data_IF_047983062286
#
_entry.id   IF_047983062286
#
_cell.length_a   1.000
_cell.length_b   1.000
_cell.length_c   1.000
_cell.angle_alpha   90.00
_cell.angle_beta   90.00
_cell.angle_gamma   90.00
#
_symmetry.space_group_name_H-M   'P 1'
#
loop_
_entity.id
_entity.type
_entity.pdbx_description
1 polymer ?
#
# COMPACT_ATOMS: atom_id res chain seq x y z
N UNK A 1 10.98 -11.05 17.40
CA UNK A 1 11.58 -9.84 17.33
C UNK A 1 11.74 -9.41 18.68
N UNK A 2 13.18 -8.96 18.90
CA UNK A 2 13.31 -8.12 20.06
C UNK A 2 13.06 -6.44 19.84
N UNK A 3 12.38 -5.47 20.62
CA UNK A 3 11.92 -3.96 20.48
C UNK A 3 13.68 -3.67 20.57
N UNK A 4 14.33 -3.02 19.34
CA UNK A 4 15.74 -2.60 19.99
C UNK A 4 14.91 -0.98 20.83
N UNK A 5 15.79 -1.48 22.00
CA UNK A 5 15.35 -0.54 23.31
C UNK A 5 15.85 1.23 23.02
N UNK A 6 16.61 1.35 22.03
CA UNK A 6 16.89 2.73 21.61
C UNK A 6 16.53 3.34 20.48
N UNK A 7 15.27 2.97 19.36
CA UNK A 7 14.74 3.57 18.66
C UNK A 7 13.90 4.69 18.49
N UNK A 8 14.24 5.55 18.31
CA UNK A 8 13.48 6.76 18.21
C UNK A 8 13.05 7.43 16.78
N UNK A 9 13.46 6.79 15.98
CA UNK A 9 12.92 6.70 14.21
C UNK A 9 12.12 5.64 14.20
N UNK A 10 10.91 5.38 13.60
CA UNK A 10 10.55 4.50 12.90
C UNK A 10 9.80 4.61 11.55
N UNK A 11 9.74 3.97 10.65
CA UNK A 11 8.95 3.96 9.35
C UNK A 11 7.46 3.01 9.51
N UNK A 12 6.34 3.68 9.45
CA UNK A 12 5.13 2.96 10.06
C UNK A 12 4.70 2.76 8.11
N UNK A 13 4.80 1.62 7.64
CA UNK A 13 4.03 0.95 6.49
C UNK A 13 2.43 0.47 6.64
N UNK A 14 1.48 0.95 5.91
CA UNK A 14 0.41 0.41 5.73
C UNK A 14 -0.02 -0.16 4.43
N UNK A 15 -0.57 -1.04 4.17
CA UNK A 15 -1.10 -1.53 2.85
C UNK A 15 -2.42 -1.88 3.21
N UNK A 16 -3.20 -1.23 2.17
CA UNK A 16 -4.58 -1.23 1.74
C UNK A 16 -5.03 -1.60 0.48
N UNK A 17 -5.94 -3.13 0.97
CA UNK A 17 -6.37 -3.23 -0.11
C UNK A 17 -7.96 -3.61 0.01
N UNK A 18 -8.66 -3.61 -1.42
CA UNK A 18 -10.04 -3.91 -1.53
C UNK A 18 -10.39 -5.05 -3.01
N UNK A 19 -10.40 -6.40 -2.72
CA UNK A 19 -10.55 -7.26 -3.17
C UNK A 19 -11.55 -7.14 -4.19
N UNK A 20 -11.15 -7.67 -5.46
CA UNK A 20 -12.48 -7.37 -6.84
C UNK A 20 -12.52 -5.99 -7.44
N UNK A 21 -11.27 -5.23 -7.26
CA UNK A 21 -11.40 -3.87 -7.24
C UNK A 21 -10.91 -3.56 -8.86
N UNK A 22 -11.84 -4.38 -10.03
CA UNK A 22 -11.03 -4.09 -11.18
C UNK A 22 -11.14 -2.60 -12.11
N UNK A 23 -9.89 -2.66 -13.19
CA UNK A 23 -10.03 -1.43 -14.10
C UNK A 23 -9.78 -1.64 -15.27
N UNK A 24 -9.44 -1.26 -16.14
CA UNK A 24 -9.00 -1.15 -17.44
C UNK A 24 -7.49 -1.92 -17.61
N UNK A 25 -6.62 -1.38 -16.69
CA UNK A 25 -5.10 -1.78 -16.17
C UNK A 25 -5.17 -2.92 -15.98
N UNK A 26 -6.14 -3.30 -14.47
CA UNK A 26 -5.88 -4.63 -13.90
C UNK A 26 -7.85 -5.35 -14.11
N UNK A 27 -7.41 -5.88 -15.72
CA UNK A 27 -9.42 -7.06 -15.88
C UNK A 27 -9.35 -7.90 -15.07
N UNK A 28 -10.88 -8.23 -15.21
CA UNK A 28 -10.60 -9.12 -14.52
C UNK A 28 -10.90 -10.71 -15.45
N UNK A 29 -10.60 -10.01 -16.74
CA UNK A 29 -10.51 -11.79 -17.45
C UNK A 29 -8.61 -11.74 -17.74
N UNK A 30 -7.71 -10.96 -17.27
CA UNK A 30 -6.01 -11.14 -17.50
C UNK A 30 -6.08 -12.77 -16.78
N UNK A 31 -4.99 -12.99 -17.63
CA UNK A 31 -4.55 -14.60 -17.68
C UNK A 31 -3.36 -14.77 -16.82
N UNK A 32 -3.08 -15.81 -16.06
CA UNK A 32 -2.12 -16.35 -15.36
C UNK A 32 -0.65 -15.84 -16.32
N UNK A 33 0.45 -15.19 -15.98
CA UNK A 33 1.59 -14.79 -16.99
C UNK A 33 1.59 -13.15 -17.37
N UNK A 34 -0.21 -12.44 -17.88
CA UNK A 34 0.39 -11.37 -18.36
C UNK A 34 0.84 -10.12 -16.87
N UNK A 35 1.32 -9.35 -17.43
CA UNK A 35 1.47 -8.34 -16.48
C UNK A 35 0.67 -7.49 -15.63
N UNK A 36 -0.52 -7.51 -16.01
CA UNK A 36 -1.63 -7.19 -15.42
C UNK A 36 -2.39 -7.72 -14.63
N UNK A 37 -2.14 -9.26 -14.48
CA UNK A 37 -2.63 -10.28 -13.75
C UNK A 37 -2.48 -9.92 -11.96
N UNK A 38 -3.78 -10.02 -11.77
CA UNK A 38 -3.97 -9.82 -10.35
C UNK A 38 -4.62 -10.93 -9.48
N UNK A 39 -4.71 -12.05 -9.96
CA UNK A 39 -5.56 -13.40 -9.67
C UNK A 39 -7.05 -13.71 -10.11
N UNK A 40 -6.79 -13.12 -11.11
CA UNK A 40 -7.80 -13.56 -12.32
C UNK A 40 -9.18 -13.34 -12.10
N UNK A 41 -10.00 -14.39 -12.34
CA UNK A 41 -11.39 -14.37 -12.19
C UNK A 41 -11.94 -13.64 -10.07
N UNK A 42 -11.06 -14.00 -9.84
CA UNK A 42 -11.26 -13.97 -7.97
C UNK A 42 -10.48 -13.37 -7.37
N UNK A 43 -9.26 -12.78 -7.85
CA UNK A 43 -8.39 -11.36 -7.77
C UNK A 43 -8.88 -10.53 -6.73
N UNK A 44 -7.48 -9.67 -6.82
CA UNK A 44 -7.46 -8.12 -6.03
C UNK A 44 -8.66 -7.21 -7.25
N UNK A 45 -7.71 -7.19 -8.77
CA UNK A 45 -8.25 -6.57 -9.05
C UNK A 45 -6.78 -5.45 -8.94
N UNK A 46 -7.36 -4.23 -8.90
CA UNK A 46 -5.74 -3.15 -8.89
C UNK A 46 -4.90 -3.67 -7.49
N UNK A 47 -3.88 -3.59 -7.56
CA UNK A 47 -3.03 -3.27 -6.80
C UNK A 47 -3.30 -3.28 -5.42
N UNK A 48 -2.62 -3.81 -4.09
CA UNK A 48 -2.47 -2.65 -2.73
C UNK A 48 -2.02 -1.56 -2.63
N UNK A 49 -2.51 -0.60 -2.56
CA UNK A 49 -2.07 0.56 -2.03
C UNK A 49 -1.30 0.90 -0.75
N UNK A 50 0.03 1.22 -1.01
CA UNK A 50 1.11 1.32 0.20
C UNK A 50 1.56 2.62 0.46
N UNK A 51 0.78 3.07 2.01
CA UNK A 51 0.98 4.45 2.68
C UNK A 51 2.25 4.46 3.42
N UNK A 52 3.25 5.24 4.14
CA UNK A 52 4.12 5.55 4.72
C UNK A 52 4.34 6.81 5.56
N UNK A 53 4.78 6.50 6.77
CA UNK A 53 4.96 7.61 7.98
C UNK A 53 6.26 7.24 8.46
N UNK A 54 7.35 8.93 8.35
CA UNK A 54 8.66 8.60 9.58
C UNK A 54 7.90 9.21 10.82
N UNK A 55 8.06 8.36 11.38
CA UNK A 55 7.61 8.12 13.02
C UNK A 55 8.87 9.31 14.11
N UNK A 56 9.29 10.18 14.68
CA UNK A 56 10.46 10.53 15.12
C UNK A 56 9.71 11.17 16.36
N UNK A 57 10.27 10.08 17.65
CA UNK A 57 10.03 10.28 18.72
C UNK A 57 10.68 11.46 19.44
N UNK A 58 11.85 11.77 19.16
CA UNK A 58 12.38 12.41 20.04
C UNK A 58 11.98 14.50 19.18
N UNK A 59 11.17 14.34 18.21
CA UNK A 59 10.48 15.20 17.34
C UNK A 59 9.18 16.28 18.58
N UNK A 60 8.93 15.75 19.55
CA UNK A 60 7.91 15.90 20.32
C UNK A 60 6.26 16.13 19.61
N UNK A 61 6.15 16.03 18.33
CA UNK A 61 5.30 15.45 17.66
C UNK A 61 4.39 14.43 17.88
N UNK A 62 2.79 14.71 18.18
CA UNK A 62 1.91 13.21 18.10
C UNK A 62 1.39 12.78 17.51
N UNK A 63 1.24 13.02 15.69
CA UNK A 63 0.21 13.05 15.27
C UNK A 63 1.26 12.77 13.89
N UNK A 64 1.29 11.61 13.07
CA UNK A 64 1.79 11.80 11.31
C UNK A 64 0.95 11.20 10.89
N UNK A 65 0.82 11.87 9.53
CA UNK A 65 0.40 11.51 8.82
C UNK A 65 0.86 10.96 7.64
N UNK A 66 0.34 9.63 6.74
CA UNK A 66 1.33 9.01 6.11
C UNK A 66 0.53 9.39 4.27
N UNK A 67 1.55 9.58 3.66
CA UNK A 67 1.73 9.70 2.46
C UNK A 67 1.25 8.32 1.83
N UNK A 68 0.58 8.23 0.19
CA UNK A 68 0.75 7.16 -0.68
C UNK A 68 1.98 7.22 -1.11
N UNK A 69 2.76 6.15 -1.17
CA UNK A 69 4.48 6.04 -1.19
C UNK A 69 4.28 5.27 -2.71
N UNK A 70 3.49 4.35 -3.14
CA UNK A 70 3.31 3.01 -4.39
C UNK A 70 2.25 2.01 -4.02
N UNK A 71 2.28 1.37 -4.50
CA UNK A 71 1.19 -0.48 -4.79
C UNK A 71 1.88 -1.21 -4.62
N UNK A 72 1.66 -2.49 -4.44
CA UNK A 72 2.64 -3.59 -4.15
C UNK A 72 2.18 -4.50 -5.46
N UNK A 73 2.87 -5.47 -5.57
CA UNK A 73 2.94 -6.14 -7.02
C UNK A 73 1.52 -6.94 -7.47
N UNK A 74 1.14 -6.37 -8.85
CA UNK A 74 -0.44 -7.55 -8.99
C UNK A 74 -1.04 -8.22 -8.36
N UNK A 75 0.12 -9.32 -8.43
CA UNK A 75 -0.13 -10.92 -8.45
C UNK A 75 0.41 -11.31 -7.04
N UNK A 76 1.07 -9.75 -6.11
CA UNK A 76 1.79 -10.68 -4.83
C UNK A 76 3.06 -11.64 -5.20
N UNK A 77 4.01 -11.51 -6.71
CA UNK A 77 4.78 -12.28 -6.91
C UNK A 77 6.28 -11.74 -6.06
N UNK A 78 6.18 -10.55 -5.61
CA UNK A 78 7.41 -9.39 -5.23
C UNK A 78 7.22 -8.68 -4.03
N UNK A 79 7.99 -8.10 -2.84
CA UNK A 79 7.83 -7.21 -2.01
C UNK A 79 8.23 -5.68 -2.35
N UNK A 80 8.38 -5.32 -3.79
CA UNK A 80 8.56 -4.26 -4.01
C UNK A 80 7.06 -2.84 -3.75
N UNK A 81 7.63 -1.44 -3.88
CA UNK A 81 6.39 -0.87 -3.43
C UNK A 81 7.08 -0.20 -5.31
N UNK A 82 5.95 0.03 -5.97
CA UNK A 82 5.83 0.75 -7.28
C UNK A 82 5.72 1.98 -6.80
N UNK A 83 6.26 3.13 -7.06
CA UNK A 83 5.83 4.47 -6.84
C UNK A 83 4.76 4.65 -8.16
N UNK A 84 4.69 4.59 -9.57
CA UNK A 84 3.59 4.55 -10.63
C UNK A 84 2.10 4.48 -10.26
N UNK A 85 1.79 5.30 -9.25
CA UNK A 85 0.28 5.17 -9.22
C UNK A 85 -0.93 5.25 -10.32
N UNK A 86 -0.20 5.42 -11.61
CA UNK A 86 -1.23 5.97 -12.71
C UNK A 86 -1.88 5.14 -13.09
N UNK A 87 -1.82 3.45 -12.91
CA UNK A 87 -2.74 2.89 -13.18
C UNK A 87 -3.76 2.52 -12.22
N UNK A 88 -3.56 3.44 -11.21
CA UNK A 88 -4.47 2.82 -10.31
C UNK A 88 -5.94 3.96 -10.44
N UNK A 89 -7.12 3.50 -10.12
CA UNK A 89 -8.41 4.14 -10.10
C UNK A 89 -9.34 4.30 -8.56
N UNK A 90 -9.51 3.46 -8.35
CA UNK A 90 -10.43 3.33 -7.16
C UNK A 90 -9.63 3.02 -5.99
N UNK A 91 -8.66 2.02 -6.40
CA UNK A 91 -7.56 1.88 -5.03
C UNK A 91 -6.87 2.61 -4.38
N UNK A 92 -7.32 4.17 -5.19
CA UNK A 92 -6.27 5.63 -4.65
C UNK A 92 -7.68 5.59 -3.47
N UNK A 93 -8.56 5.59 -3.44
CA UNK A 93 -9.38 6.24 -2.66
C UNK A 93 -10.53 5.24 -1.85
N UNK A 94 -9.76 4.31 -1.42
CA UNK A 94 -10.15 2.62 -0.46
C UNK A 94 -10.41 3.84 0.74
N UNK A 95 -9.19 4.84 1.47
CA UNK A 95 -9.22 5.68 2.50
C UNK A 95 -8.61 7.15 2.11
N UNK A 96 -9.51 7.77 3.27
CA UNK A 96 -9.52 9.44 3.10
C UNK A 96 -8.57 9.74 3.49
N UNK A 97 -7.31 9.56 4.66
CA UNK A 97 -6.36 9.74 5.56
C UNK A 97 -5.89 8.90 6.26
N UNK A 98 -4.82 8.78 6.65
CA UNK A 98 -4.65 7.41 7.83
C UNK A 98 -3.16 8.43 8.74
N UNK A 99 -3.59 8.31 9.96
CA UNK A 99 -3.35 9.08 10.75
C UNK A 99 -2.53 8.31 12.05
N UNK A 100 -1.20 8.35 12.33
CA UNK A 100 -0.39 7.40 12.91
C UNK A 100 -0.61 8.30 14.79
N UNK A 101 -1.17 8.16 15.42
CA UNK A 101 -1.13 8.88 17.26
C UNK A 101 -0.10 8.07 17.89
N UNK A 102 0.97 8.80 18.32
CA UNK A 102 1.91 8.45 19.61
C UNK A 102 1.24 8.91 20.84
N UNK A 103 1.49 7.77 21.77
CA UNK A 103 0.97 8.32 23.25
C UNK A 103 1.98 8.87 24.11
#
# INVERSE_FOLDING_TARGET
MTPVGSLSQFVVKVEVNHSTDWNDNYPKNAQEGDSNYSGGKEGSGQPAVVYAATVDLASGVKQYKASLIGHSSPNGSNGAVDADTSSLTTATHIVKEITINIQ
#
